data_IF_314725106815
#
_entry.id   IF_314725106815
#
_cell.length_a   1.000
_cell.length_b   1.000
_cell.length_c   1.000
_cell.angle_alpha   90.00
_cell.angle_beta   90.00
_cell.angle_gamma   90.00
#
_symmetry.space_group_name_H-M   'P 1'
#
loop_
_entity.id
_entity.type
_entity.pdbx_description
1 polymer ?
#
# COMPACT_ATOMS: atom_id res chain seq x y z
N UNK A 1 10.74 -7.93 -2.78
CA UNK A 1 10.46 -7.96 -4.21
C UNK A 1 9.01 -7.98 -4.63
N UNK A 2 8.92 -7.20 -5.85
CA UNK A 2 6.92 -7.09 -6.16
C UNK A 2 6.81 -7.47 -7.40
N UNK A 3 6.30 -8.13 -7.90
CA UNK A 3 5.73 -8.55 -9.03
C UNK A 3 4.57 -8.44 -9.15
N UNK A 4 3.93 -7.88 -10.80
CA UNK A 4 2.54 -7.58 -11.38
C UNK A 4 2.99 -8.48 -12.68
N UNK A 5 2.04 -9.93 -12.66
CA UNK A 5 2.33 -10.76 -13.75
C UNK A 5 0.88 -11.06 -14.71
N UNK A 6 0.55 -10.04 -15.69
CA UNK A 6 -0.44 -9.92 -16.51
C UNK A 6 -1.83 -9.03 -15.65
N UNK A 7 -1.26 -8.33 -15.40
CA UNK A 7 -2.22 -7.81 -14.38
C UNK A 7 -3.30 -7.20 -15.36
N UNK A 8 -4.86 -6.88 -15.05
CA UNK A 8 -5.33 -6.37 -15.74
C UNK A 8 -6.90 -6.23 -14.60
N UNK A 9 -7.20 -4.53 -14.91
CA UNK A 9 -8.10 -4.35 -13.81
C UNK A 9 -9.30 -3.91 -14.88
N UNK A 10 -10.88 -4.03 -14.80
CA UNK A 10 -12.04 -3.61 -15.56
C UNK A 10 -12.68 -2.79 -14.51
N UNK A 11 -13.00 -1.88 -14.51
CA UNK A 11 -14.12 -0.84 -14.23
C UNK A 11 -15.74 -0.95 -14.87
N UNK A 12 -16.87 -2.09 -15.17
CA UNK A 12 -17.40 -1.78 -15.68
C UNK A 12 -16.75 -2.65 -17.50
N UNK A 13 -16.83 -1.31 -18.37
CA UNK A 13 -16.87 -1.38 -19.76
C UNK A 13 -14.66 -0.79 -19.76
N UNK A 14 -14.30 -0.27 -19.42
CA UNK A 14 -13.26 0.58 -19.21
C UNK A 14 -12.70 0.08 -18.34
N UNK A 15 -11.36 -0.54 -19.06
CA UNK A 15 -9.73 -0.75 -18.57
C UNK A 15 -9.39 0.12 -18.07
N UNK A 16 -8.60 -0.23 -17.01
CA UNK A 16 -8.06 0.53 -15.81
C UNK A 16 -6.40 0.24 -15.69
N UNK A 17 -6.44 -1.13 -16.19
CA UNK A 17 -4.95 -1.78 -16.38
C UNK A 17 -5.18 -2.76 -17.00
N UNK A 18 -4.26 -2.77 -18.23
CA UNK A 18 -4.50 -3.78 -19.47
C UNK A 18 -2.72 -4.59 -19.15
N UNK A 19 -2.86 -6.20 -19.30
CA UNK A 19 -1.78 -6.81 -19.45
C UNK A 19 -0.65 -6.08 -18.42
N UNK A 20 -0.85 -5.68 -16.98
CA UNK A 20 -0.12 -5.12 -17.00
C UNK A 20 1.44 -6.01 -16.34
N UNK A 21 2.85 -6.44 -16.54
CA UNK A 21 3.65 -6.86 -15.78
C UNK A 21 4.96 -5.51 -15.86
N UNK A 22 5.33 -6.06 -14.11
CA UNK A 22 6.15 -5.40 -13.46
C UNK A 22 6.96 -5.99 -12.74
N UNK A 23 7.93 -5.45 -12.08
CA UNK A 23 9.09 -6.22 -11.62
C UNK A 23 9.93 -4.92 -10.80
N UNK A 24 9.68 -5.18 -9.17
CA UNK A 24 10.37 -4.25 -8.52
C UNK A 24 11.26 -4.79 -7.67
N UNK A 25 12.79 -4.78 -7.82
CA UNK A 25 13.40 -5.15 -6.61
C UNK A 25 13.67 -4.85 -5.23
N UNK A 26 14.52 -5.52 -4.42
CA UNK A 26 14.61 -5.55 -3.26
C UNK A 26 15.69 -3.99 -3.68
N UNK A 27 15.12 -3.49 -2.74
CA UNK A 27 16.02 -1.81 -2.27
C UNK A 27 15.95 -0.92 -3.51
N UNK A 28 15.34 -1.03 -4.71
CA UNK A 28 14.61 -0.52 -5.61
C UNK A 28 13.48 0.86 -5.48
N UNK A 29 13.90 2.07 -5.99
CA UNK A 29 12.92 3.05 -5.75
C UNK A 29 12.20 3.15 -7.33
N UNK A 30 11.47 3.20 -7.47
CA UNK A 30 10.32 2.82 -8.49
C UNK A 30 9.26 4.26 -8.68
N UNK A 31 9.79 4.99 -9.67
CA UNK A 31 8.29 6.21 -9.89
C UNK A 31 7.32 5.46 -10.91
N UNK A 32 6.01 5.89 -10.75
CA UNK A 32 4.86 5.63 -11.42
C UNK A 32 4.47 6.74 -12.49
N UNK A 33 4.51 7.01 -13.59
CA UNK A 33 4.53 8.76 -14.30
C UNK A 33 3.89 7.94 -15.65
N UNK A 34 2.58 9.03 -15.76
CA UNK A 34 1.79 9.16 -16.47
C UNK A 34 0.86 10.18 -16.26
N UNK A 35 -0.20 10.30 -17.43
CA UNK A 35 -1.56 11.49 -17.06
C UNK A 35 -2.42 10.75 -16.30
N UNK A 36 -3.06 11.56 -15.83
CA UNK A 36 -4.49 11.19 -15.06
C UNK A 36 -5.52 9.92 -15.64
N UNK A 37 -5.63 9.39 -14.90
CA UNK A 37 -6.35 8.14 -15.47
C UNK A 37 -5.04 7.18 -16.07
N UNK A 38 -4.39 7.21 -16.45
CA UNK A 38 -2.92 6.37 -16.48
C UNK A 38 -2.81 4.96 -15.88
N UNK A 39 -3.52 4.88 -14.70
CA UNK A 39 -3.52 3.10 -14.20
C UNK A 39 -3.09 3.40 -12.63
N UNK A 40 -2.30 4.28 -12.62
CA UNK A 40 -1.12 4.54 -11.35
C UNK A 40 -1.63 4.19 -10.31
N UNK A 41 -2.88 5.28 -9.79
CA UNK A 41 -3.70 4.84 -8.52
C UNK A 41 -4.31 3.71 -8.02
N UNK A 42 -4.40 3.03 -9.29
CA UNK A 42 -5.26 1.61 -9.60
C UNK A 42 -4.03 0.03 -9.51
N UNK A 43 -2.80 0.85 -10.14
CA UNK A 43 -1.49 -0.33 -9.88
C UNK A 43 -1.55 -0.38 -8.12
N UNK A 44 -1.17 1.12 -7.43
CA UNK A 44 -0.96 1.13 -5.81
C UNK A 44 -2.00 0.80 -5.37
N UNK A 45 -3.41 1.11 -5.44
CA UNK A 45 -4.44 0.39 -4.82
C UNK A 45 -5.02 -1.25 -5.09
N UNK A 46 -3.97 -1.80 -6.19
CA UNK A 46 -4.23 -3.59 -6.47
C UNK A 46 -3.10 -4.12 -5.88
N UNK A 47 -1.74 -3.18 -5.11
CA UNK A 47 -0.93 -3.59 -4.77
C UNK A 47 -1.02 -3.84 -3.16
N UNK A 48 -1.61 -2.85 -2.54
CA UNK A 48 -2.38 -2.63 -1.51
C UNK A 48 -3.20 -3.28 -0.53
N UNK A 49 -4.32 -4.46 -1.24
CA UNK A 49 -5.68 -5.02 -1.80
C UNK A 49 -6.64 -3.95 -1.39
N UNK A 50 -6.69 -2.91 -1.74
CA UNK A 50 -7.91 -1.74 -1.72
C UNK A 50 -8.85 -2.42 -2.65
N UNK A 51 -8.13 -2.54 -3.86
CA UNK A 51 -8.80 -3.48 -4.87
C UNK A 51 -8.10 -4.66 -5.97
N UNK A 52 -9.48 -5.32 -6.10
CA UNK A 52 -8.45 -7.03 -6.34
C UNK A 52 -8.75 -6.60 -8.44
N UNK A 53 -7.58 -7.39 -8.87
CA UNK A 53 -7.33 -7.47 -10.29
C UNK A 53 -9.05 -7.97 -10.79
N UNK A 54 -8.80 -7.75 -11.75
CA UNK A 54 -9.90 -8.40 -12.82
C UNK A 54 -9.04 -10.27 -13.13
N UNK A 55 -8.02 -9.90 -13.73
CA UNK A 55 -7.30 -11.04 -14.09
C UNK A 55 -5.41 -10.42 -13.68
N UNK A 56 -4.93 -12.18 -13.58
CA UNK A 56 -3.40 -11.84 -13.58
C UNK A 56 -3.61 -12.58 -12.04
N UNK A 57 -2.14 -11.77 -11.60
CA UNK A 57 -1.86 -12.08 -10.41
C UNK A 57 -0.79 -10.87 -9.85
N UNK A 58 -0.27 -10.53 -8.21
CA UNK A 58 0.40 -10.00 -7.81
C UNK A 58 1.23 -10.60 -6.88
N UNK A 59 2.57 -10.59 -6.76
CA UNK A 59 3.17 -11.09 -5.46
C UNK A 59 3.90 -10.49 -5.30
N UNK A 60 4.33 -10.52 -3.92
CA UNK A 60 5.16 -9.71 -3.00
C UNK A 60 6.47 -11.05 -2.22
N UNK A 61 7.07 -10.51 -2.21
CA UNK A 61 8.39 -11.77 -2.10
C UNK A 61 8.11 -13.51 -2.35
N UNK A 62 7.68 -13.37 -3.52
CA UNK A 62 7.15 -14.88 -4.37
C UNK A 62 5.86 -15.37 -3.39
N UNK A 63 4.99 -14.70 -2.56
CA UNK A 63 3.89 -14.73 -1.99
C UNK A 63 2.79 -14.59 -2.81
N UNK A 64 1.91 -15.13 -3.13
CA UNK A 64 0.55 -14.46 -3.96
C UNK A 64 -0.09 -13.78 -2.51
N UNK A 65 -0.79 -12.22 -3.80
CA UNK A 65 -1.34 -11.53 -2.96
C UNK A 65 -2.62 -11.61 -2.23
N UNK A 66 -3.56 -12.34 -3.38
CA UNK A 66 -4.95 -12.36 -2.76
C UNK A 66 -5.08 -14.09 -1.78
N UNK A 67 -4.12 -14.73 -1.89
CA UNK A 67 -3.70 -15.79 -0.44
C UNK A 67 -3.16 -15.32 0.51
N UNK A 68 -2.12 -14.98 0.44
CA UNK A 68 -1.15 -13.82 1.68
C UNK A 68 -1.80 -12.89 2.21
N UNK A 69 -2.84 -12.23 1.62
CA UNK A 69 -3.11 -10.61 2.11
C UNK A 69 -2.81 -10.01 3.36
N UNK A 70 -3.42 -10.81 4.64
CA UNK A 70 -3.00 -10.05 5.88
C UNK A 70 -0.99 -10.38 5.82
N UNK A 71 -0.56 -11.37 5.65
CA UNK A 71 0.72 -11.59 5.82
C UNK A 71 1.51 -10.21 5.07
N UNK A 72 1.30 -9.87 3.70
CA UNK A 72 1.84 -9.60 2.68
C UNK A 72 1.43 -7.72 3.47
N UNK A 73 0.39 -7.38 3.82
CA UNK A 73 -0.05 -6.08 4.42
C UNK A 73 0.58 -5.61 5.37
N UNK A 74 1.10 -6.72 6.26
CA UNK A 74 2.21 -6.17 7.53
C UNK A 74 3.67 -6.22 7.63
N UNK A 75 4.03 -5.82 6.15
CA UNK A 75 5.39 -5.67 4.91
C UNK A 75 4.78 -4.27 4.66
N UNK A 76 4.27 -3.81 4.44
CA UNK A 76 3.91 -2.87 3.37
C UNK A 76 3.21 -1.47 4.34
N UNK A 77 4.19 -0.24 4.07
CA UNK A 77 3.64 1.02 4.43
C UNK A 77 2.75 1.76 3.34
N UNK A 78 1.65 1.95 3.51
CA UNK A 78 1.06 2.88 2.31
C UNK A 78 0.53 4.61 2.98
N UNK A 79 0.59 5.25 2.00
CA UNK A 79 0.31 6.73 1.95
C UNK A 79 -0.54 6.81 1.03
N UNK A 80 -1.66 7.24 1.37
CA UNK A 80 -2.98 7.29 0.22
C UNK A 80 -2.79 8.89 -0.22
N UNK A 81 -3.29 8.98 -1.56
CA UNK A 81 -3.47 10.72 -1.80
C UNK A 81 -4.13 11.53 -0.62
N UNK A 82 -5.38 10.84 -0.28
CA UNK A 82 -6.46 11.61 0.87
C UNK A 82 -6.44 11.00 1.76
N UNK A 83 -5.99 11.69 3.18
CA UNK A 83 -6.27 11.47 4.24
C UNK A 83 -7.80 11.55 4.78
N UNK A 84 -8.70 11.21 4.34
CA UNK A 84 -9.89 11.84 4.73
C UNK A 84 -11.17 11.08 5.64
N UNK A 85 -10.22 9.99 5.60
CA UNK A 85 -10.28 8.62 6.45
C UNK A 85 -10.32 9.19 8.36
N UNK A 86 -9.13 9.74 8.55
CA UNK A 86 -8.61 9.93 9.50
C UNK A 86 -9.11 11.47 10.01
N UNK A 87 -9.58 12.13 9.73
CA UNK A 87 -10.21 13.77 9.52
C UNK A 87 -10.66 13.59 11.12
N UNK A 88 -11.22 12.63 11.57
CA UNK A 88 -11.78 12.57 12.73
C UNK A 88 -10.98 12.24 14.59
N UNK A 89 -9.93 11.92 13.95
CA UNK A 89 -9.00 11.22 15.02
C UNK A 89 -8.01 12.48 15.70
N UNK A 90 -8.04 12.32 16.63
CA UNK A 90 -6.57 12.81 16.76
C UNK A 90 -5.45 12.54 16.21
N UNK A 91 -4.30 12.55 16.31
CA UNK A 91 -3.14 12.12 16.49
C UNK A 91 -2.53 10.97 16.94
N UNK A 92 -2.97 11.32 18.64
CA UNK A 92 -3.02 10.07 19.15
C UNK A 92 -3.73 8.84 18.89
N UNK A 93 -4.92 9.19 18.94
CA UNK A 93 -5.77 8.36 18.32
C UNK A 93 -5.90 7.11 16.99
N UNK A 94 -5.03 8.18 16.36
CA UNK A 94 -4.61 7.31 14.83
C UNK A 94 -3.25 6.72 15.20
N UNK A 95 -2.16 6.98 15.92
CA UNK A 95 -1.12 6.68 16.71
C UNK A 95 -1.72 4.95 16.88
N UNK A 96 -2.46 4.64 18.33
CA UNK A 96 -2.82 3.84 18.85
C UNK A 96 -3.66 2.88 17.82
N UNK A 97 -4.30 3.29 16.74
CA UNK A 97 -4.84 2.52 15.97
C UNK A 97 -4.28 1.65 15.27
N UNK A 98 -2.93 2.51 14.54
CA UNK A 98 -2.04 1.79 13.77
C UNK A 98 -1.38 1.09 14.69
N UNK A 99 -0.57 1.34 16.16
CA UNK A 99 -0.17 0.26 16.95
C UNK A 99 -0.59 -0.80 16.98
N UNK A 100 -2.14 -0.77 17.60
CA UNK A 100 -3.19 -1.94 17.65
C UNK A 100 -3.16 -3.27 16.17
N UNK A 101 -2.87 -2.35 15.37
CA UNK A 101 -3.20 -2.96 14.20
C UNK A 101 -2.08 -3.78 13.51
N UNK A 102 -0.73 -3.42 13.70
CA UNK A 102 0.24 -3.71 14.14
C UNK A 102 1.05 -4.81 15.13
N UNK A 103 0.32 -4.96 16.40
CA UNK A 103 0.34 -5.67 17.76
C UNK A 103 1.14 -5.03 18.18
N UNK A 104 1.91 -3.73 17.91
CA UNK A 104 2.62 -2.86 18.52
C UNK A 104 2.64 -2.71 20.01
N UNK A 105 3.82 -2.81 20.92
CA UNK A 105 3.57 -2.56 22.42
C UNK A 105 3.61 -0.79 22.70
N UNK A 106 3.04 -0.44 23.84
CA UNK A 106 3.20 1.05 23.63
C UNK A 106 4.82 1.84 23.96
N UNK A 107 5.46 0.17 24.49
CA UNK A 107 6.94 1.32 24.30
C UNK A 107 7.16 1.30 22.89
N UNK A 108 7.36 0.12 22.08
CA UNK A 108 7.17 0.56 20.52
C UNK A 108 7.25 1.40 19.88
N UNK A 109 6.04 2.07 20.18
CA UNK A 109 5.18 3.16 19.90
C UNK A 109 5.92 4.47 20.02
N UNK A 110 5.92 4.74 21.56
CA UNK A 110 6.12 5.62 21.85
C UNK A 110 8.02 6.25 21.77
N UNK A 111 8.71 4.85 21.40
CA UNK A 111 10.13 4.84 20.66
C UNK A 111 10.41 5.13 19.25
N UNK A 112 9.02 4.85 18.65
CA UNK A 112 8.88 5.14 17.31
C UNK A 112 8.66 6.73 16.79
N UNK A 113 7.56 6.75 17.72
CA UNK A 113 7.57 8.62 17.37
C UNK A 113 8.28 9.54 18.07
N UNK A 114 9.14 8.75 19.08
CA UNK A 114 10.18 10.07 19.15
C UNK A 114 11.26 10.31 18.46
N UNK A 115 11.36 8.77 17.93
CA UNK A 115 12.39 9.12 16.78
C UNK A 115 11.48 10.02 15.53
N UNK A 116 10.17 9.82 14.82
CA UNK A 116 9.63 10.81 14.07
C UNK A 116 9.75 11.92 14.44
N UNK A 117 9.20 12.79 15.55
CA UNK A 117 9.00 13.97 16.36
C UNK A 117 10.86 14.94 16.06
N UNK A 118 11.40 14.08 16.42
CA UNK A 118 12.63 13.93 16.39
C UNK A 118 13.00 15.06 14.39
N UNK A 119 12.75 14.34 13.44
CA UNK A 119 12.95 14.80 12.05
C UNK A 119 11.62 15.74 11.90
N UNK A 120 10.58 16.02 12.06
CA UNK A 120 9.34 16.30 11.99
C UNK A 120 9.23 17.76 13.07
N UNK A 121 9.39 18.72 12.29
CA UNK A 121 9.17 19.89 13.70
C UNK A 121 7.85 20.04 13.86
N UNK A 122 7.35 19.23 14.93
CA UNK A 122 5.93 19.33 15.31
C UNK A 122 5.68 20.10 16.47
#
# INVERSE_FOLDING_TARGET
MIEFQNVSKLYGDKEALSNLNLQIENGEIMGLIGHNGAGKSTTIKSLVSIISPSSGRILVDGQELSENRLAIKRKIGYVADSPDLFLRLTANEFWELIASSYDLSSSDLEASLARLLNVFDF
#
